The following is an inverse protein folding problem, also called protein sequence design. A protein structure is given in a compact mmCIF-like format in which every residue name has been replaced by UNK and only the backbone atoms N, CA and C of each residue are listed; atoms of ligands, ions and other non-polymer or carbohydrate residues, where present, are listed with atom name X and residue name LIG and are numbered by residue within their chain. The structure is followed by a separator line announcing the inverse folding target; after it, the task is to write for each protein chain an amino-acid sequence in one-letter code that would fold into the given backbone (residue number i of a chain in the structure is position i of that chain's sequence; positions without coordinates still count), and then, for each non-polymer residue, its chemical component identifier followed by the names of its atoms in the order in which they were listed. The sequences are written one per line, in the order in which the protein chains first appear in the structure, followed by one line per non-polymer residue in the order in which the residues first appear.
data_IF_829397449616
#
_entry.id   IF_829397449616
#
_cell.length_a   1.000
_cell.length_b   1.000
_cell.length_c   1.000
_cell.angle_alpha   90.00
_cell.angle_beta   90.00
_cell.angle_gamma   90.00
#
_symmetry.space_group_name_H-M   'P 1'
#
loop_
_entity.id
_entity.type
_entity.pdbx_description
1 polymer ?
#
# COMPACT_ATOMS: atom_id res chain seq x y z
N UNK A 1 -12.14 -43.85 -32.32
CA UNK A 1 -13.94 -42.84 -31.59
C UNK A 1 -15.11 -42.61 -32.12
N UNK A 2 -16.09 -43.25 -32.14
CA UNK A 2 -17.49 -42.19 -33.23
C UNK A 2 -18.07 -41.16 -32.74
N UNK A 3 -18.84 -40.63 -33.85
CA UNK A 3 -19.04 -39.17 -33.26
C UNK A 3 -20.16 -38.98 -32.11
N UNK A 4 -20.99 -40.03 -32.33
CA UNK A 4 -21.79 -40.41 -31.19
C UNK A 4 -21.79 -40.17 -30.35
N UNK A 5 -20.71 -41.57 -29.87
CA UNK A 5 -20.13 -41.45 -28.60
C UNK A 5 -19.56 -40.27 -27.91
N UNK A 6 -18.87 -39.45 -28.55
CA UNK A 6 -18.24 -38.37 -27.85
C UNK A 6 -19.87 -37.37 -27.68
N UNK A 7 -20.90 -37.10 -28.51
CA UNK A 7 -22.05 -36.71 -28.02
C UNK A 7 -22.58 -37.04 -26.99
N UNK A 8 -22.83 -38.62 -26.50
CA UNK A 8 -23.31 -39.04 -25.41
C UNK A 8 -22.68 -38.86 -23.76
N UNK A 9 -21.16 -38.54 -24.58
CA UNK A 9 -20.52 -38.74 -23.39
C UNK A 9 -20.48 -36.99 -22.86
N UNK A 10 -20.95 -36.15 -23.67
CA UNK A 10 -20.84 -34.81 -23.58
C UNK A 10 -22.19 -34.48 -22.94
N UNK A 11 -22.97 -35.11 -23.30
CA UNK A 11 -24.66 -34.90 -22.53
C UNK A 11 -24.98 -35.48 -21.13
N UNK A 12 -23.87 -36.55 -21.52
CA UNK A 12 -24.38 -37.67 -19.47
C UNK A 12 -23.13 -36.52 -18.48
N UNK A 13 -22.48 -35.62 -18.91
CA UNK A 13 -22.05 -34.53 -18.21
C UNK A 13 -22.62 -33.72 -17.66
N UNK A 14 -23.24 -33.02 -19.20
CA UNK A 14 -24.24 -31.75 -18.70
C UNK A 14 -25.19 -32.25 -17.80
N UNK A 15 -25.95 -33.64 -17.82
CA UNK A 15 -27.03 -34.09 -16.92
C UNK A 15 -26.47 -34.23 -15.17
N UNK A 16 -25.60 -34.56 -15.03
CA UNK A 16 -24.19 -34.66 -14.02
C UNK A 16 -24.51 -33.32 -13.04
N UNK A 17 -23.96 -32.14 -13.95
CA UNK A 17 -23.77 -30.94 -13.78
C UNK A 17 -24.78 -30.36 -12.98
N UNK A 18 -26.56 -30.57 -13.93
CA UNK A 18 -27.55 -30.31 -13.52
C UNK A 18 -27.92 -31.14 -12.45
N UNK A 19 -27.92 -32.22 -11.97
CA UNK A 19 -28.22 -33.14 -10.74
C UNK A 19 -27.91 -32.32 -9.53
N UNK A 20 -26.39 -31.60 -9.70
CA UNK A 20 -26.08 -30.91 -8.31
C UNK A 20 -26.57 -29.76 -8.19
N UNK A 21 -27.25 -29.33 -9.19
CA UNK A 21 -27.77 -27.64 -8.47
C UNK A 21 -29.48 -27.60 -8.19
N UNK A 22 -30.04 -29.10 -8.41
CA UNK A 22 -31.63 -29.16 -7.58
C UNK A 22 -31.47 -29.63 -6.37
N UNK A 23 -30.39 -29.96 -6.06
CA UNK A 23 -30.29 -30.66 -3.90
C UNK A 23 -29.98 -29.71 -3.48
N UNK A 24 -29.98 -28.03 -3.22
CA UNK A 24 -29.69 -27.27 -2.52
C UNK A 24 -31.01 -26.23 -2.30
N UNK A 25 -32.30 -26.68 -2.61
CA UNK A 25 -33.54 -25.63 -2.13
C UNK A 25 -34.24 -27.10 -1.89
N UNK A 26 -34.45 -27.46 -0.66
CA UNK A 26 -35.35 -27.34 0.59
C UNK A 26 -34.92 -27.84 1.95
N UNK A 27 -35.31 -26.82 2.37
CA UNK A 27 -35.61 -26.74 3.91
C UNK A 27 -35.61 -26.07 4.16
N UNK A 28 -36.91 -24.93 4.51
CA UNK A 28 -37.34 -24.44 5.41
C UNK A 28 -38.19 -25.11 6.35
N UNK A 29 -37.53 -25.29 7.79
CA UNK A 29 -38.02 -25.32 8.82
C UNK A 29 -37.63 -24.11 9.87
N UNK A 30 -38.55 -22.84 10.52
CA UNK A 30 -37.99 -21.93 11.99
C UNK A 30 -37.54 -22.78 12.82
N UNK A 31 -36.71 -22.13 13.15
CA UNK A 31 -35.91 -22.46 14.73
C UNK A 31 -35.32 -21.00 15.02
N UNK A 32 -36.26 -19.99 15.93
CA UNK A 32 -35.72 -19.24 16.36
C UNK A 32 -34.36 -19.48 17.42
N UNK A 33 -32.99 -19.09 17.10
CA UNK A 33 -31.89 -19.61 17.92
C UNK A 33 -30.91 -18.26 16.86
N UNK A 34 -30.30 -17.55 18.01
CA UNK A 34 -29.60 -16.46 18.17
C UNK A 34 -28.56 -16.99 17.49
N UNK A 35 -28.63 -15.88 16.31
CA UNK A 35 -27.20 -15.85 15.29
C UNK A 35 -25.95 -15.77 16.27
N UNK A 36 -25.38 -16.86 17.25
CA UNK A 36 -24.22 -16.52 17.50
C UNK A 36 -23.50 -16.13 16.39
N UNK A 37 -23.05 -14.31 16.73
CA UNK A 37 -21.83 -13.94 15.53
C UNK A 37 -20.31 -14.36 16.12
N UNK A 38 -19.76 -15.56 15.56
CA UNK A 38 -18.70 -16.27 15.69
C UNK A 38 -17.76 -14.96 15.46
N UNK A 39 -17.22 -14.36 16.94
CA UNK A 39 -16.36 -13.28 17.07
C UNK A 39 -15.38 -14.18 16.56
N UNK A 40 -14.61 -13.22 15.07
CA UNK A 40 -13.60 -12.96 14.62
C UNK A 40 -12.54 -13.38 15.81
N UNK A 41 -11.89 -14.44 15.97
CA UNK A 41 -10.90 -14.25 16.27
C UNK A 41 -9.44 -13.40 16.39
N UNK A 42 -9.83 -12.89 17.00
CA UNK A 42 -8.78 -11.21 17.01
C UNK A 42 -7.52 -11.48 18.02
N UNK A 43 -6.91 -12.62 17.42
CA UNK A 43 -5.37 -12.98 17.65
C UNK A 43 -4.59 -11.48 17.66
N UNK A 44 -4.96 -10.77 18.48
CA UNK A 44 -4.19 -9.29 18.33
C UNK A 44 -2.81 -9.53 18.80
N UNK A 45 -1.93 -9.53 17.48
CA UNK A 45 -0.65 -9.73 17.62
C UNK A 45 -0.06 -9.09 18.67
N UNK A 46 0.92 -9.52 19.14
CA UNK A 46 1.42 -8.72 20.23
C UNK A 46 2.98 -8.55 19.53
N UNK A 47 3.21 -6.92 19.72
CA UNK A 47 4.72 -7.00 19.22
C UNK A 47 5.54 -6.80 20.51
N UNK A 48 6.59 -7.81 20.10
CA UNK A 48 7.77 -7.49 21.17
C UNK A 48 9.51 -7.68 20.75
N UNK A 49 10.01 -7.55 21.28
CA UNK A 49 11.77 -7.70 20.90
C UNK A 49 12.01 -9.32 20.10
N UNK A 50 11.60 -10.57 19.91
CA UNK A 50 11.58 -11.53 19.41
C UNK A 50 10.88 -11.53 17.83
N UNK A 51 9.91 -10.82 17.75
CA UNK A 51 8.95 -10.40 16.55
C UNK A 51 9.30 -9.32 15.81
N UNK A 52 9.83 -8.47 16.32
CA UNK A 52 9.75 -6.93 15.94
C UNK A 52 10.66 -6.38 14.81
N UNK A 53 11.71 -7.87 14.29
CA UNK A 53 12.94 -7.13 13.26
C UNK A 53 12.04 -7.94 11.56
N UNK A 54 11.15 -7.40 11.30
CA UNK A 54 9.90 -7.68 10.58
C UNK A 54 10.63 -7.45 9.01
N UNK A 55 11.48 -6.77 8.71
CA UNK A 55 11.86 -6.32 6.97
C UNK A 55 13.48 -6.81 7.26
N UNK A 56 13.39 -7.46 5.65
CA UNK A 56 14.57 -8.46 5.11
C UNK A 56 14.65 -6.97 4.41
N UNK A 57 15.83 -6.48 4.67
CA UNK A 57 16.40 -5.34 3.81
C UNK A 57 17.46 -5.84 2.64
N UNK A 58 17.15 -5.86 1.28
CA UNK A 58 18.16 -6.17 0.30
C UNK A 58 19.68 -5.06 0.26
N UNK A 59 19.98 -5.11 -0.88
CA UNK A 59 20.98 -3.98 -1.30
C UNK A 59 20.88 -2.85 -1.77
N UNK A 60 20.97 -1.75 -0.67
CA UNK A 60 20.47 -0.41 -1.32
C UNK A 60 21.76 0.00 -2.83
N UNK A 61 20.85 0.07 -3.82
CA UNK A 61 21.11 0.39 -5.36
C UNK A 61 21.42 2.04 -5.59
N UNK A 62 22.40 2.76 -6.02
CA UNK A 62 22.73 4.32 -6.69
C UNK A 62 21.66 3.90 -7.88
N UNK A 63 20.41 4.67 -8.14
CA UNK A 63 19.78 4.62 -9.50
C UNK A 63 20.12 5.87 -10.34
N UNK A 64 20.48 7.02 -9.64
CA UNK A 64 20.87 7.85 -10.24
C UNK A 64 22.39 9.16 -9.43
N UNK A 65 23.07 9.66 -9.79
CA UNK A 65 24.20 10.84 -9.66
C UNK A 65 23.90 11.90 -10.71
N UNK A 66 23.19 12.66 -9.59
CA UNK A 66 23.30 14.38 -10.45
C UNK A 66 24.77 15.01 -10.53
N UNK A 67 24.68 16.24 -11.06
CA UNK A 67 25.60 16.62 -12.05
C UNK A 67 26.40 17.31 -10.47
N UNK A 68 26.23 17.65 -9.23
CA UNK A 68 26.31 18.47 -8.27
C UNK A 68 27.02 17.13 -7.30
N UNK A 69 26.86 15.91 -7.99
CA UNK A 69 27.54 14.52 -7.36
C UNK A 69 26.60 14.33 -6.16
N UNK A 70 25.37 14.95 -6.29
CA UNK A 70 24.31 14.37 -5.10
C UNK A 70 23.70 12.74 -5.70
N UNK A 71 23.45 11.84 -5.01
CA UNK A 71 23.29 10.27 -5.38
C UNK A 71 22.04 10.40 -4.51
N UNK A 72 21.21 9.50 -5.60
CA UNK A 72 19.45 9.20 -5.62
C UNK A 72 19.73 7.06 -5.24
N UNK A 73 19.33 6.81 -4.38
CA UNK A 73 19.20 5.09 -4.15
C UNK A 73 17.68 4.76 -4.12
N UNK A 74 18.06 3.55 -4.01
CA UNK A 74 16.57 2.57 -4.33
C UNK A 74 17.04 1.28 -3.12
N UNK A 75 16.60 1.04 -2.11
CA UNK A 75 16.36 -0.13 -1.19
C UNK A 75 15.21 -0.97 -1.50
N UNK A 76 15.58 -2.22 -1.66
CA UNK A 76 14.43 -3.14 -2.23
C UNK A 76 14.05 -4.18 -0.08
N UNK A 77 13.11 -3.40 -0.15
CA UNK A 77 12.25 -4.33 1.56
C UNK A 77 11.52 -5.23 1.15
N UNK A 78 11.35 -6.23 2.15
CA UNK A 78 9.87 -7.45 2.14
C UNK A 78 9.25 -7.11 3.30
N UNK A 79 7.92 -7.08 3.44
CA UNK A 79 7.73 -7.49 5.22
C UNK A 79 7.18 -8.82 5.10
N UNK A 80 8.17 -9.38 5.81
CA UNK A 80 8.78 -10.88 6.58
C UNK A 80 7.73 -11.30 7.77
N UNK A 81 6.91 -10.21 7.76
CA UNK A 81 5.73 -10.50 9.10
C UNK A 81 4.66 -11.09 9.10
N UNK A 82 4.01 -11.68 10.08
CA UNK A 82 2.37 -11.97 9.94
C UNK A 82 1.14 -11.10 9.62
N UNK A 83 2.10 -9.64 9.94
CA UNK A 83 1.08 -8.52 9.85
C UNK A 83 1.28 -7.66 9.20
N UNK A 84 0.33 -6.78 8.90
CA UNK A 84 0.20 -5.27 8.38
C UNK A 84 1.54 -4.60 8.89
N UNK A 85 2.21 -3.58 7.83
CA UNK A 85 3.05 -2.58 8.63
C UNK A 85 2.79 -1.31 8.07
N UNK A 86 3.17 -0.45 8.02
CA UNK A 86 2.78 0.52 7.88
C UNK A 86 3.70 1.91 8.34
N UNK A 87 4.13 2.93 7.58
CA UNK A 87 5.06 4.61 8.12
C UNK A 87 6.27 3.97 7.92
N UNK A 88 7.36 2.62 7.16
CA UNK A 88 8.26 2.13 7.14
C UNK A 88 9.16 3.48 6.57
N UNK A 89 10.15 3.71 7.76
CA UNK A 89 11.18 4.60 7.56
C UNK A 89 12.33 3.94 7.28
N UNK A 90 12.77 4.12 6.41
CA UNK A 90 14.44 3.93 6.31
C UNK A 90 15.52 4.89 6.54
N UNK A 91 16.41 4.41 7.39
CA UNK A 91 17.09 5.36 8.00
C UNK A 91 18.78 4.85 7.39
N UNK A 92 19.73 5.60 7.08
CA UNK A 92 20.53 5.69 6.05
C UNK A 92 22.25 6.25 7.10
N UNK A 93 23.21 5.51 6.78
CA UNK A 93 24.80 5.99 6.62
C UNK A 93 24.48 6.40 5.48
N UNK A 94 25.70 7.33 4.88
CA UNK A 94 26.14 7.93 4.16
C UNK A 94 27.68 7.99 4.42
N UNK A 95 28.70 7.82 3.35
CA UNK A 95 29.98 6.54 3.61
C UNK A 95 30.62 7.62 2.16
N UNK A 96 32.10 8.19 2.98
CA UNK A 96 32.90 9.12 1.51
C UNK A 96 33.96 7.36 1.43
N UNK A 97 34.87 8.13 0.19
CA UNK A 97 35.71 6.53 -0.16
C UNK A 97 36.88 6.11 0.63
N UNK A 98 37.22 6.56 1.96
CA UNK A 98 37.64 6.46 2.84
C UNK A 98 36.82 5.42 3.78
N UNK A 99 35.44 5.09 3.40
CA UNK A 99 34.54 4.24 4.62
C UNK A 99 34.40 4.96 5.77
N UNK A 100 34.70 5.86 5.99
CA UNK A 100 34.11 7.23 7.00
C UNK A 100 32.40 7.72 7.23
N UNK A 101 31.84 7.73 8.05
CA UNK A 101 30.54 7.96 7.76
C UNK A 101 30.57 9.93 7.85
N UNK A 102 29.90 10.29 6.69
CA UNK A 102 29.69 11.34 6.47
C UNK A 102 28.13 11.90 7.32
N UNK A 103 26.88 11.46 6.90
CA UNK A 103 25.76 11.31 7.29
C UNK A 103 25.00 10.20 7.95
N UNK A 104 24.20 10.27 9.15
CA UNK A 104 23.93 9.32 9.66
C UNK A 104 22.39 9.40 9.38
N UNK A 105 21.58 10.70 8.82
CA UNK A 105 20.08 10.77 9.04
C UNK A 105 19.39 10.99 8.10
N UNK A 106 19.83 10.39 6.88
CA UNK A 106 19.06 10.46 5.39
C UNK A 106 17.83 9.97 5.92
N UNK A 107 16.76 9.97 5.92
CA UNK A 107 15.52 9.60 5.42
C UNK A 107 14.71 8.87 4.31
N UNK A 108 14.01 7.88 4.54
CA UNK A 108 13.00 7.70 3.44
C UNK A 108 11.65 7.30 4.11
N UNK A 109 10.75 7.61 3.59
CA UNK A 109 9.35 6.81 4.11
C UNK A 109 8.81 6.07 2.94
N UNK A 110 8.14 4.94 3.17
CA UNK A 110 7.28 4.41 2.33
C UNK A 110 5.52 4.51 3.01
N UNK A 111 5.32 6.00 2.06
CA UNK A 111 3.59 6.36 2.23
C UNK A 111 2.68 5.13 1.75
N UNK A 112 2.61 3.98 2.41
CA UNK A 112 1.83 3.00 1.84
C UNK A 112 1.70 1.67 3.36
N UNK A 113 1.17 1.07 3.38
CA UNK A 113 0.81 0.07 4.06
C UNK A 113 1.30 -1.19 3.25
N UNK A 114 2.76 -2.18 3.73
CA UNK A 114 3.02 -3.25 3.22
C UNK A 114 2.49 -4.45 4.12
N UNK A 115 1.96 -4.72 3.25
CA UNK A 115 1.03 -6.55 3.42
C UNK A 115 2.16 -7.36 3.94
N UNK A 116 1.96 -8.02 4.73
CA UNK A 116 2.76 -9.60 4.75
C UNK A 116 3.07 -10.29 3.51
N UNK A 117 4.44 -10.51 3.32
CA UNK A 117 5.43 -11.30 2.36
C UNK A 117 4.89 -10.45 1.04
N UNK A 118 5.01 -8.81 1.23
CA UNK A 118 5.06 -7.80 -0.19
C UNK A 118 6.27 -7.35 0.26
N UNK A 119 6.69 -6.85 -0.88
CA UNK A 119 8.33 -5.98 -1.89
C UNK A 119 7.87 -4.89 -1.80
N UNK A 120 8.62 -3.98 -1.19
CA UNK A 120 8.64 -2.48 -2.25
C UNK A 120 9.94 -2.15 -2.40
N UNK A 121 9.75 -1.30 -3.30
CA UNK A 121 11.50 -0.13 -3.14
C UNK A 121 10.96 1.11 -2.59
N UNK A 122 12.40 1.71 -1.85
CA UNK A 122 12.33 2.83 -0.66
C UNK A 122 13.24 3.38 -1.75
N UNK A 123 12.97 4.52 -2.33
CA UNK A 123 13.80 5.70 -2.68
C UNK A 123 14.33 6.97 -2.00
N UNK A 124 15.69 7.37 -1.41
CA UNK A 124 16.05 8.46 -0.99
C UNK A 124 17.33 8.50 -1.74
N UNK A 125 16.81 10.23 -1.80
CA UNK A 125 17.83 11.28 -1.95
C UNK A 125 18.67 11.42 -0.72
N UNK A 126 20.08 11.63 -1.29
CA UNK A 126 20.90 11.81 -0.44
C UNK A 126 21.68 13.17 -0.91
N UNK A 127 21.90 14.68 0.55
CA UNK A 127 22.71 15.37 0.38
C UNK A 127 23.73 15.59 0.89
N UNK A 128 24.82 15.08 0.52
CA UNK A 128 26.64 14.96 0.58
C UNK A 128 26.69 14.13 -0.83
N UNK A 129 28.10 14.26 -0.99
CA UNK A 129 28.68 13.52 -2.07
C UNK A 129 28.95 12.04 -1.37
N UNK A 130 27.84 10.88 -1.25
CA UNK A 130 28.16 9.71 -0.66
C UNK A 130 29.09 8.90 -1.68
N UNK A 131 29.57 8.14 -0.80
CA UNK A 131 30.67 7.01 -2.06
C UNK A 131 29.54 5.66 -2.48
N UNK A 132 29.36 5.25 -0.64
CA UNK A 132 27.93 4.59 -0.55
C UNK A 132 27.36 4.53 0.67
N UNK A 133 25.96 4.14 0.78
CA UNK A 133 25.26 4.21 1.66
C UNK A 133 24.23 2.86 1.67
N UNK A 134 24.38 2.88 3.44
CA UNK A 134 23.34 2.00 3.57
C UNK A 134 22.54 2.00 5.06
N UNK A 135 21.26 0.75 4.58
CA UNK A 135 20.24 1.15 5.87
C UNK A 135 20.56 0.57 7.44
N UNK A 136 21.13 1.45 8.28
CA UNK A 136 21.60 1.18 9.65
C UNK A 136 20.55 0.45 10.44
N UNK A 137 19.13 1.56 10.35
CA UNK A 137 17.97 1.57 11.37
C UNK A 137 16.69 1.70 10.48
N UNK A 138 15.80 1.17 10.65
CA UNK A 138 14.31 1.51 10.33
C UNK A 138 13.42 1.39 11.80
N UNK A 139 12.28 2.22 11.00
CA UNK A 139 11.25 2.48 11.98
C UNK A 139 10.01 2.47 11.32
N UNK A 140 9.24 1.38 11.48
CA UNK A 140 7.93 1.03 11.43
C UNK A 140 6.41 1.16 12.33
N UNK A 141 5.06 1.32 12.03
CA UNK A 141 3.94 1.34 12.57
C UNK A 141 3.78 0.09 12.48
N UNK A 142 2.65 -0.03 13.43
CA UNK A 142 2.08 -1.67 13.42
C UNK A 142 1.27 -2.01 14.99
N UNK A 143 0.27 -2.65 15.01
CA UNK A 143 -0.61 -2.84 16.02
C UNK A 143 -0.30 -1.65 17.12
N UNK A 144 -0.75 -0.82 17.02
CA UNK A 144 -0.59 0.50 17.68
C UNK A 144 0.54 0.64 18.42
N UNK A 145 1.51 0.39 17.99
CA UNK A 145 2.82 -0.15 18.10
C UNK A 145 3.73 0.87 17.36
N UNK A 146 5.13 1.86 17.49
CA UNK A 146 6.17 2.12 16.74
C UNK A 146 7.21 1.67 17.24
N UNK A 147 7.92 0.65 16.06
CA UNK A 147 8.98 -0.39 16.54
C UNK A 147 10.30 0.38 15.90
N UNK A 148 11.12 0.85 16.68
CA UNK A 148 12.62 1.26 16.02
C UNK A 148 13.61 -0.09 15.88
N UNK A 149 14.11 -0.21 14.93
CA UNK A 149 15.01 -1.50 14.57
C UNK A 149 16.84 -0.78 14.71
N UNK A 150 17.68 -0.77 15.08
CA UNK A 150 19.02 -0.34 14.76
C UNK A 150 19.46 -1.77 14.51
N UNK A 151 19.83 -1.90 13.06
CA UNK A 151 20.20 -3.30 12.84
C UNK A 151 21.73 -3.01 13.36
N UNK A 152 22.75 -2.14 13.07
CA UNK A 152 24.03 -2.18 13.43
C UNK A 152 24.08 -2.36 15.27
N UNK A 153 23.51 -1.75 15.61
CA UNK A 153 23.78 -2.17 17.86
C UNK A 153 22.59 -3.17 17.95
N UNK A 154 22.30 -4.02 16.97
CA UNK A 154 21.14 -5.00 17.23
C UNK A 154 20.59 -4.39 18.26
N UNK A 155 19.71 -3.46 18.36
CA UNK A 155 18.75 -2.82 19.75
C UNK A 155 17.12 -2.75 18.66
N UNK A 156 16.17 -2.58 20.00
CA UNK A 156 14.86 -2.46 19.33
C UNK A 156 14.24 -1.75 20.78
N UNK A 157 13.54 -0.79 19.99
CA UNK A 157 12.52 -0.03 21.08
C UNK A 157 11.38 0.04 20.40
N UNK A 158 10.30 -0.51 21.28
CA UNK A 158 9.04 -0.40 20.93
C UNK A 158 8.50 0.44 21.82
N UNK A 159 7.49 1.61 21.57
CA UNK A 159 6.75 2.53 22.29
C UNK A 159 4.91 1.87 21.39
N UNK A 160 4.47 2.89 22.40
CA UNK A 160 2.47 3.01 21.75
C UNK A 160 2.38 4.38 20.78
N UNK A 161 2.25 3.79 20.08
CA UNK A 161 1.37 5.19 19.06
C UNK A 161 0.26 5.92 20.05
N UNK A 162 0.35 7.06 19.97
CA UNK A 162 -0.21 8.08 20.36
C UNK A 162 -1.40 8.31 19.35
N UNK A 163 -1.43 7.92 18.33
CA UNK A 163 -2.03 7.94 16.75
C UNK A 163 -3.13 7.08 17.13
N UNK A 164 -4.68 7.49 17.22
CA UNK A 164 -5.39 6.56 17.08
C UNK A 164 -6.06 6.25 15.72
N UNK A 165 -5.95 5.21 15.00
CA UNK A 165 -6.20 4.83 13.84
C UNK A 165 -7.35 4.06 13.89
N UNK A 166 -8.44 4.49 12.81
CA UNK A 166 -10.42 4.15 13.15
C UNK A 166 -10.44 3.20 11.86
N UNK A 167 -11.42 2.42 11.94
CA UNK A 167 -11.84 2.12 10.35
C UNK A 167 -12.24 3.27 9.32
N UNK A 168 -11.81 2.62 8.60
CA UNK A 168 -11.37 3.94 7.39
C UNK A 168 -13.35 3.89 6.75
N UNK A 169 -14.27 2.59 6.38
CA UNK A 169 -15.55 2.40 5.89
C UNK A 169 -16.15 3.36 5.68
N UNK A 170 -16.43 4.28 6.58
CA UNK A 170 -16.98 5.90 6.77
C UNK A 170 -16.85 6.74 6.57
N UNK A 171 -15.22 6.44 6.12
CA UNK A 171 -14.18 7.84 5.62
C UNK A 171 -13.99 7.71 4.04
N UNK A 172 -14.06 6.37 3.45
CA UNK A 172 -13.88 6.04 1.87
C UNK A 172 -15.04 6.65 1.28
N UNK A 173 -14.83 8.16 0.74
CA UNK A 173 -15.97 8.75 0.26
C UNK A 173 -15.68 9.31 -1.14
N UNK A 174 -14.35 9.07 -1.62
CA UNK A 174 -13.94 9.12 -2.78
C UNK A 174 -14.00 7.39 -3.65
N UNK A 175 -14.70 7.67 -4.87
CA UNK A 175 -15.04 6.24 -5.72
C UNK A 175 -13.96 6.82 -7.35
N UNK A 176 -13.77 5.88 -7.44
CA UNK A 176 -12.38 5.61 -8.94
C UNK A 176 -13.28 5.31 -9.71
N UNK A 177 -12.85 5.40 -10.89
CA UNK A 177 -13.28 4.81 -12.66
C UNK A 177 -11.97 3.83 -12.32
N UNK A 178 -12.04 3.25 -13.33
CA UNK A 178 -10.91 2.45 -13.80
C UNK A 178 -9.54 2.97 -14.51
N UNK A 179 -8.14 2.39 -14.45
CA UNK A 179 -7.39 3.75 -14.89
C UNK A 179 -7.10 3.40 -16.55
N UNK A 180 -7.08 4.46 -17.49
CA UNK A 180 -7.14 4.27 -18.44
C UNK A 180 -5.89 5.26 -19.01
N UNK A 181 -4.91 4.06 -20.10
CA UNK A 181 -3.49 4.90 -20.44
C UNK A 181 -4.01 5.64 -21.38
N UNK A 182 -3.71 6.58 -20.90
CA UNK A 182 -3.65 7.95 -22.41
C UNK A 182 -2.65 8.63 -23.48
N UNK A 183 -1.32 7.82 -22.47
CA UNK A 183 -0.19 8.44 -23.19
C UNK A 183 1.09 7.29 -23.16
N UNK A 184 2.19 7.04 -23.37
CA UNK A 184 3.35 6.28 -23.47
C UNK A 184 3.96 6.96 -24.48
N UNK A 185 5.17 7.35 -23.41
CA UNK A 185 6.81 7.97 -24.52
C UNK A 185 7.90 7.27 -23.51
N UNK A 186 8.80 7.39 -24.22
CA UNK A 186 10.08 6.92 -23.32
C UNK A 186 10.28 7.15 -22.25
N UNK A 187 9.61 8.14 -21.86
CA UNK A 187 9.71 8.78 -20.33
C UNK A 187 8.72 8.70 -19.38
N UNK A 188 7.86 8.09 -19.72
CA UNK A 188 6.87 7.65 -19.22
C UNK A 188 5.90 7.07 -19.56
N UNK A 189 4.86 6.68 -19.00
CA UNK A 189 2.94 6.11 -19.17
C UNK A 189 1.81 7.25 -18.53
N UNK A 190 1.40 8.03 -18.69
CA UNK A 190 0.22 8.58 -18.62
C UNK A 190 -1.02 7.55 -18.21
N UNK A 191 -1.47 7.30 -17.11
CA UNK A 191 -2.40 6.79 -16.95
C UNK A 191 -3.60 8.42 -16.31
N UNK A 192 -4.80 7.96 -16.96
CA UNK A 192 -5.89 8.96 -16.44
C UNK A 192 -7.08 7.89 -15.75
N UNK A 193 -6.84 8.80 -14.20
CA UNK A 193 -8.08 8.31 -13.83
C UNK A 193 -9.45 9.51 -13.18
N UNK A 194 -10.43 8.95 -13.46
CA UNK A 194 -12.13 9.86 -13.01
C UNK A 194 -11.68 9.20 -11.27
N UNK A 195 -12.14 10.79 -10.42
CA UNK A 195 -12.26 10.61 -9.17
C UNK A 195 -13.34 11.19 -8.69
N UNK A 196 -14.64 10.88 -8.20
CA UNK A 196 -15.67 11.21 -7.79
C UNK A 196 -16.57 11.28 -5.97
N UNK A 197 -16.60 12.61 -5.74
CA UNK A 197 -16.75 12.90 -4.80
C UNK A 197 -18.17 11.86 -4.51
N UNK A 198 -18.34 10.66 -3.38
CA UNK A 198 -19.97 10.20 -3.64
C UNK A 198 -20.67 10.70 -2.13
N UNK A 199 -19.75 11.69 -1.38
CA UNK A 199 -19.88 12.14 -0.24
C UNK A 199 -21.11 13.43 -0.34
N UNK A 200 -21.90 13.75 0.65
CA UNK A 200 -22.85 14.91 0.26
C UNK A 200 -22.30 16.31 1.02
N UNK A 201 -20.92 16.17 1.25
CA UNK A 201 -19.84 17.48 1.55
C UNK A 201 -18.90 17.96 0.48
N UNK A 202 -18.68 19.04 0.75
CA UNK A 202 -17.29 19.35 -0.36
C UNK A 202 -16.06 19.23 0.40
N UNK A 203 -15.03 18.66 -0.63
CA UNK A 203 -13.58 17.95 -0.25
C UNK A 203 -12.81 19.11 -0.70
N UNK A 204 -11.82 19.37 -0.09
CA UNK A 204 -10.23 20.07 -0.82
C UNK A 204 -9.28 19.20 -0.75
N UNK A 205 -7.88 19.76 -1.00
CA UNK A 205 -7.20 19.17 -1.33
C UNK A 205 -6.78 18.05 -1.62
N UNK A 206 -7.61 17.41 -2.21
CA UNK A 206 -7.31 15.60 -2.79
C UNK A 206 -6.12 15.10 -3.05
N UNK A 207 -5.20 14.62 -2.77
CA UNK A 207 -4.29 13.53 -2.65
C UNK A 207 -4.63 12.24 -3.39
N UNK A 208 -4.25 11.35 -4.25
CA UNK A 208 -4.32 10.44 -4.05
C UNK A 208 -2.59 9.69 -4.04
N UNK A 209 -2.77 8.29 -3.49
CA UNK A 209 -1.36 8.03 -3.02
C UNK A 209 -1.35 6.44 -4.01
N UNK A 210 -0.36 6.64 -4.93
CA UNK A 210 -0.34 5.68 -5.70
C UNK A 210 0.53 4.95 -6.11
N UNK A 211 0.80 3.74 -5.93
CA UNK A 211 1.85 2.78 -6.23
C UNK A 211 1.88 2.18 -7.63
N UNK A 212 3.34 2.17 -7.98
CA UNK A 212 3.93 1.73 -9.22
C UNK A 212 3.91 0.31 -9.18
N UNK A 213 3.25 -0.93 -9.99
CA UNK A 213 3.79 -1.98 -9.16
C UNK A 213 4.25 -2.89 -10.84
N UNK A 214 5.81 -3.66 -10.50
CA UNK A 214 5.91 -4.63 -12.09
C UNK A 214 5.59 -5.74 -11.77
N UNK A 215 6.03 -6.39 -13.03
CA UNK A 215 5.31 -8.07 -13.06
C UNK A 215 5.67 -9.04 -12.00
N UNK A 216 6.41 -8.57 -11.14
CA UNK A 216 6.23 -9.50 -9.99
C UNK A 216 5.35 -9.46 -8.83
N UNK A 217 4.43 -7.90 -9.32
CA UNK A 217 3.61 -7.26 -8.04
C UNK A 217 4.17 -7.13 -7.03
N UNK A 218 5.85 -6.35 -6.80
CA UNK A 218 6.26 -5.88 -6.49
C UNK A 218 6.14 -4.27 -6.58
N UNK A 219 5.85 -3.32 -5.59
CA UNK A 219 6.04 -1.89 -5.48
C UNK A 219 7.11 -1.18 -5.52
N UNK A 220 7.09 -0.48 -7.05
CA UNK A 220 8.40 0.04 -7.51
C UNK A 220 8.53 1.08 -6.47
N UNK A 221 7.63 2.43 -6.65
CA UNK A 221 7.52 3.85 -6.01
C UNK A 221 6.15 3.67 -5.54
N UNK A 222 6.31 4.82 -4.61
CA UNK A 222 4.64 5.40 -3.69
C UNK A 222 4.83 7.44 -4.27
N UNK A 223 3.87 7.27 -4.94
CA UNK A 223 3.47 8.30 -5.39
C UNK A 223 2.49 9.16 -4.94
N UNK A 224 2.59 10.46 -4.50
CA UNK A 224 1.31 11.50 -3.98
C UNK A 224 1.07 12.54 -5.01
N UNK A 225 -0.25 12.16 -6.07
CA UNK A 225 -0.93 13.02 -6.96
C UNK A 225 -2.23 14.23 -6.69
N UNK A 226 -2.01 14.88 -6.39
CA UNK A 226 -2.95 16.17 -5.91
C UNK A 226 -3.49 16.52 -6.99
N UNK A 227 -5.24 16.82 -6.77
CA UNK A 227 -5.92 16.99 -7.48
C UNK A 227 -6.04 18.82 -6.83
N UNK A 228 -5.56 19.59 -8.23
CA UNK A 228 -5.75 21.14 -7.47
C UNK A 228 -6.71 21.67 -7.40
N UNK A 229 -8.23 20.57 -7.63
CA UNK A 229 -10.03 21.14 -7.38
C UNK A 229 -10.66 21.30 -6.05
N UNK A 230 -11.17 21.57 -5.78
CA UNK A 230 -12.14 21.22 -4.59
C UNK A 230 -13.77 20.68 -5.61
N UNK A 231 -13.62 18.98 -5.06
CA UNK A 231 -14.73 18.55 -5.32
C UNK A 231 -16.29 18.86 -4.41
N UNK A 232 -17.23 19.41 -5.25
CA UNK A 232 -18.26 19.85 -4.34
C UNK A 232 -18.99 18.15 -4.52
N UNK A 233 -20.04 18.04 -3.48
CA UNK A 233 -21.02 17.08 -3.29
C UNK A 233 -21.37 16.41 -4.74
N UNK A 234 -20.96 14.92 -5.22
CA UNK A 234 -21.33 14.12 -6.53
C UNK A 234 -20.58 14.31 -7.86
N UNK A 235 -19.70 15.36 -7.20
CA UNK A 235 -18.50 16.48 -8.26
C UNK A 235 -17.77 14.93 -8.68
N UNK A 236 -17.11 15.03 -9.89
CA UNK A 236 -15.78 14.61 -10.79
C UNK A 236 -14.46 14.96 -11.04
N UNK A 237 -13.61 14.58 -11.21
CA UNK A 237 -12.55 14.97 -11.99
C UNK A 237 -11.68 14.27 -12.70
N UNK A 238 -10.92 14.38 -13.49
CA UNK A 238 -10.01 13.51 -13.82
C UNK A 238 -8.56 14.06 -13.00
N UNK A 239 -7.78 12.82 -13.29
CA UNK A 239 -6.80 12.99 -12.76
C UNK A 239 -5.40 12.29 -13.11
N UNK A 240 -4.63 12.55 -14.09
CA UNK A 240 -3.90 12.24 -14.50
C UNK A 240 -2.53 11.38 -13.69
N UNK A 241 -1.71 10.22 -13.81
CA UNK A 241 -1.39 9.50 -12.35
C UNK A 241 0.04 9.45 -14.11
N UNK A 242 1.63 9.77 -13.88
CA UNK A 242 2.27 9.63 -14.51
C UNK A 242 3.39 8.45 -13.71
N UNK A 243 3.36 7.55 -14.65
CA UNK A 243 4.69 6.09 -13.93
C UNK A 243 5.62 6.33 -15.03
N UNK A 244 6.40 5.90 -14.39
CA UNK A 244 8.27 4.81 -14.98
C UNK A 244 6.97 4.08 -15.87
N UNK A 245 8.29 4.04 -16.98
CA UNK A 245 8.12 2.88 -17.98
C UNK A 245 8.60 1.11 -17.42
N UNK A 246 8.85 1.22 -16.43
CA UNK A 246 9.10 -0.17 -15.62
C UNK A 246 7.72 -0.27 -15.29
N UNK A 247 6.82 -0.09 -14.94
CA UNK A 247 5.76 0.10 -14.08
C UNK A 247 4.91 -1.03 -15.59
N UNK A 248 3.64 -1.99 -14.73
CA UNK A 248 3.27 -2.71 -15.36
C UNK A 248 1.64 -2.20 -15.21
N UNK A 249 1.57 -1.82 -13.87
CA UNK A 249 0.30 -2.05 -13.41
C UNK A 249 0.07 -0.24 -12.26
N UNK A 250 -0.41 0.11 -11.88
CA UNK A 250 -0.99 1.45 -10.51
C UNK A 250 -1.87 1.04 -10.14
N UNK A 251 -1.67 0.86 -8.61
CA UNK A 251 -2.39 0.61 -7.55
C UNK A 251 -2.85 1.97 -6.90
N UNK A 252 -4.26 2.54 -6.99
CA UNK A 252 -4.52 3.68 -5.19
C UNK A 252 -4.63 2.71 -4.13
N UNK A 253 -3.55 3.12 -3.63
CA UNK A 253 -3.26 2.84 -2.29
C UNK A 253 -3.31 3.06 -0.92
N UNK A 254 -3.91 4.21 -1.42
CA UNK A 254 -4.59 5.13 -0.70
C UNK A 254 -4.85 6.91 -1.02
N UNK A 255 -5.79 7.95 0.04
CA UNK A 255 -5.73 8.94 -0.34
C UNK A 255 -6.28 10.17 0.67
N UNK A 256 -5.55 11.54 0.94
CA UNK A 256 -5.66 12.19 1.82
C UNK A 256 -7.34 13.29 1.21
N UNK A 257 -8.10 14.02 2.09
CA UNK A 257 -8.45 15.17 1.55
C UNK A 257 -8.70 15.79 3.18
N UNK A 258 -9.78 17.36 2.91
CA UNK A 258 -9.95 17.76 3.57
C UNK A 258 -11.29 18.18 3.83
N UNK A 259 -12.18 17.49 4.85
CA UNK A 259 -13.40 17.63 4.77
C UNK A 259 -13.40 19.37 4.80
N UNK A 260 -13.88 20.12 4.73
CA UNK A 260 -13.90 21.71 4.55
C UNK A 260 -14.92 22.24 5.41
N UNK A 261 -15.78 21.32 5.72
CA UNK A 261 -17.27 21.86 6.90
C UNK A 261 -16.46 21.42 8.22
N UNK A 262 -16.13 20.37 8.57
CA UNK A 262 -15.66 19.80 9.45
C UNK A 262 -13.88 20.46 10.16
N UNK A 263 -13.33 20.73 8.93
CA UNK A 263 -11.80 21.47 8.90
C UNK A 263 -11.23 20.38 9.20
N UNK A 264 -11.11 19.43 9.16
CA UNK A 264 -10.23 18.25 9.12
C UNK A 264 -9.81 17.30 8.13
N UNK A 265 -8.29 16.85 7.86
CA UNK A 265 -7.89 16.37 7.35
C UNK A 265 -8.13 14.90 7.55
N UNK A 266 -7.83 14.24 6.65
CA UNK A 266 -8.53 12.99 6.36
C UNK A 266 -7.59 12.06 5.72
N UNK A 267 -6.70 11.04 6.22
CA UNK A 267 -5.80 10.35 5.93
C UNK A 267 -6.05 8.68 5.43
N UNK A 268 -6.66 8.33 4.21
CA UNK A 268 -6.75 7.01 4.56
C UNK A 268 -6.36 5.92 3.80
N UNK A 269 -5.73 4.61 4.17
CA UNK A 269 -5.06 3.63 4.01
C UNK A 269 -5.95 2.85 3.65
N UNK A 270 -5.97 2.53 2.26
CA UNK A 270 -7.21 1.56 1.48
C UNK A 270 -6.48 0.34 1.63
N UNK A 271 -4.89 -0.20 2.11
CA UNK A 271 -4.59 -1.37 2.29
C UNK A 271 -4.80 -2.24 3.67
N UNK A 272 -4.86 -1.32 4.60
CA UNK A 272 -5.10 -1.40 5.95
C UNK A 272 -6.62 -1.43 6.23
N UNK A 273 -7.60 -0.42 5.41
CA UNK A 273 -8.98 0.15 5.96
C UNK A 273 -8.58 1.07 7.22
N UNK A 274 -7.80 1.69 7.38
CA UNK A 274 -7.46 2.02 8.55
C UNK A 274 -7.67 4.03 8.13
N UNK A 275 -7.71 4.76 8.58
CA UNK A 275 -7.93 6.32 8.58
C UNK A 275 -7.06 7.00 9.85
N UNK A 276 -6.58 7.94 9.54
CA UNK A 276 -5.89 9.11 10.56
C UNK A 276 -7.00 10.43 10.28
N UNK A 277 -7.47 10.99 11.35
CA UNK A 277 -7.80 11.97 11.29
C UNK A 277 -6.95 13.02 12.39
N UNK A 278 -6.85 14.67 11.56
CA UNK A 278 -6.09 15.60 12.35
C UNK A 278 -7.22 16.62 11.85
N UNK A 279 -7.14 17.48 13.37
CA UNK A 279 -8.46 18.31 13.70
C UNK A 279 -7.84 19.87 14.11
#
# INVERSE_FOLDING_TARGET
MNKIVKKLIFLMIILTIFIFTLTACKREKEHSGSVEIQAEDNNEVTIDKDNAKVLNIGATEIINVAEDGKIDTSTKIENNSTFNISNVELIYNEYDANKKITSSDSKSLLDMTLMPGKVAYVECGHKTFAKSVEVYAYEYEAEGKIVYVNLKENTIDIRNNKIKLENSSQYEVLSTSELKKVNESKEGITYQIKVKNSSSKDLGNIILKTAEVNDNGEYLTVSRVPSYKVLKASEETDIDIICSTKAKNVEIVGYTYDDIKEKANVDIDLKSHKVKIDK
#
